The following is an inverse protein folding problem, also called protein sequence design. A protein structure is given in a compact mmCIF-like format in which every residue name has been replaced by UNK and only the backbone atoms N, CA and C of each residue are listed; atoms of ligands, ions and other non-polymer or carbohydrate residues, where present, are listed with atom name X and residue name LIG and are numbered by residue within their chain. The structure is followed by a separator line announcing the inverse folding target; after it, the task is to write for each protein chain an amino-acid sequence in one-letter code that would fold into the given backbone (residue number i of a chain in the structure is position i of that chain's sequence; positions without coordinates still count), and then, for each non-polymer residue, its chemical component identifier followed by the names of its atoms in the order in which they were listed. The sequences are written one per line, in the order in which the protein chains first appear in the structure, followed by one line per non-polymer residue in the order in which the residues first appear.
data_IF_110918118891
#
_entry.id   IF_110918118891
#
_cell.length_a   1.000
_cell.length_b   1.000
_cell.length_c   1.000
_cell.angle_alpha   90.00
_cell.angle_beta   90.00
_cell.angle_gamma   90.00
#
_symmetry.space_group_name_H-M   'P 1'
#
loop_
_entity.id
_entity.type
_entity.pdbx_description
1 polymer ?
#
# COMPACT_ATOMS: atom_id res chain seq x y z
N UNK A 1 1.96 -4.14 5.83
CA UNK A 1 0.09 -3.74 6.29
C UNK A 1 -0.30 -3.28 4.40
N UNK A 2 -1.35 -3.97 4.69
CA UNK A 2 -2.54 -4.06 3.51
C UNK A 2 -3.24 -2.98 3.64
N UNK A 3 -3.46 -2.28 2.50
CA UNK A 3 -4.31 -0.81 2.80
C UNK A 3 -5.32 -1.14 1.35
N UNK A 4 -6.18 -1.73 1.65
CA UNK A 4 -7.36 -2.05 0.42
C UNK A 4 -8.36 -0.79 -0.13
N UNK A 5 -8.28 0.11 0.89
CA UNK A 5 -9.56 1.10 0.40
C UNK A 5 -9.00 2.18 -0.46
N UNK A 6 -9.92 2.79 -0.88
CA UNK A 6 -9.49 4.16 -1.31
C UNK A 6 -11.22 4.92 -1.39
N UNK A 7 -10.78 6.80 -0.65
CA UNK A 7 -12.40 7.17 -1.19
C UNK A 7 -12.76 7.77 -2.41
N UNK A 8 -11.85 7.55 -3.43
CA UNK A 8 -12.01 7.37 -5.18
C UNK A 8 -12.55 6.25 -5.58
N UNK A 9 -13.62 5.70 -5.94
CA UNK A 9 -13.79 4.55 -6.77
C UNK A 9 -13.00 4.30 -7.77
N UNK A 10 -12.38 5.03 -8.45
CA UNK A 10 -10.96 4.94 -10.18
C UNK A 10 -10.01 4.99 -9.16
N UNK A 11 -9.42 4.89 -8.02
CA UNK A 11 -8.31 4.73 -7.56
C UNK A 11 -8.44 3.61 -6.56
N UNK A 12 -9.53 2.49 -6.44
CA UNK A 12 -9.17 1.22 -5.75
C UNK A 12 -9.07 -0.37 -6.85
N UNK A 13 -7.69 -0.36 -6.64
CA UNK A 13 -7.51 -1.80 -7.10
C UNK A 13 -8.17 -2.73 -6.88
N UNK A 14 -8.82 -3.90 -7.72
CA UNK A 14 -9.77 -4.45 -7.97
C UNK A 14 -9.26 -5.35 -6.62
N UNK A 15 -10.40 -5.77 -5.80
CA UNK A 15 -10.62 -6.76 -4.26
C UNK A 15 -10.05 -8.20 -4.92
N UNK A 16 -10.77 -8.27 -5.56
CA UNK A 16 -10.36 -9.85 -6.11
C UNK A 16 -8.52 -9.53 -6.62
N UNK A 17 -8.75 -8.72 -6.93
CA UNK A 17 -6.89 -9.15 -7.26
C UNK A 17 -6.08 -8.69 -5.54
N UNK A 18 -6.18 -7.78 -4.89
CA UNK A 18 -5.88 -8.08 -3.64
C UNK A 18 -5.89 -9.11 -3.40
N UNK A 19 -7.15 -9.84 -3.56
CA UNK A 19 -6.86 -11.31 -2.84
C UNK A 19 -6.25 -12.54 -3.50
N UNK A 20 -5.72 -12.16 -5.03
CA UNK A 20 -4.89 -13.10 -5.24
C UNK A 20 -3.80 -12.77 -4.52
N UNK A 21 -3.60 -12.01 -4.53
CA UNK A 21 -1.81 -11.28 -4.21
C UNK A 21 -1.89 -11.74 -2.56
N UNK A 22 -2.55 -11.47 -1.90
CA UNK A 22 -2.35 -11.62 -0.28
C UNK A 22 -2.00 -12.85 0.28
N UNK A 23 -2.33 -13.99 -0.27
CA UNK A 23 -2.23 -15.40 -0.26
C UNK A 23 -0.72 -15.79 -0.65
N UNK A 24 -0.27 -15.63 -2.15
CA UNK A 24 1.16 -15.83 -2.45
C UNK A 24 2.27 -15.09 -1.46
N UNK A 25 2.21 -13.75 -1.35
CA UNK A 25 2.71 -13.15 -0.03
C UNK A 25 2.70 -13.95 1.03
N UNK A 26 1.91 -14.77 1.81
CA UNK A 26 1.84 -15.29 3.05
C UNK A 26 2.97 -16.57 3.32
N UNK A 27 2.30 -17.12 1.84
CA UNK A 27 2.92 -18.58 1.28
C UNK A 27 5.02 -18.14 1.48
N UNK A 28 5.06 -17.03 1.20
CA UNK A 28 6.68 -16.53 1.28
C UNK A 28 7.01 -15.99 2.80
N UNK A 29 6.12 -16.43 3.32
CA UNK A 29 6.21 -15.95 5.03
C UNK A 29 6.06 -14.71 5.51
N UNK A 30 5.43 -14.00 4.48
CA UNK A 30 4.56 -12.58 4.79
C UNK A 30 3.09 -12.73 5.71
N UNK A 31 3.63 -12.24 6.91
CA UNK A 31 2.38 -11.66 7.87
C UNK A 31 1.65 -10.42 7.50
N UNK A 32 0.56 -10.43 7.20
CA UNK A 32 -0.38 -9.30 6.54
C UNK A 32 -1.40 -9.10 7.79
N UNK A 33 -1.42 -7.60 8.26
CA UNK A 33 -2.28 -6.32 8.69
C UNK A 33 -3.08 -5.93 7.45
N UNK A 34 -4.34 -5.76 7.42
CA UNK A 34 -5.14 -5.41 6.79
C UNK A 34 -5.67 -3.94 7.59
N UNK A 35 -5.73 -3.08 7.02
CA UNK A 35 -6.24 -1.40 7.05
C UNK A 35 -7.15 -1.38 5.90
N UNK A 36 -8.26 -0.05 6.85
CA UNK A 36 -9.31 0.61 6.20
C UNK A 36 -10.42 0.92 7.02
N UNK A 37 -10.83 2.05 6.43
CA UNK A 37 -12.05 2.54 7.20
C UNK A 37 -13.30 1.57 7.86
N UNK A 38 -13.85 2.41 8.42
CA UNK A 38 -14.92 1.51 9.10
C UNK A 38 -16.34 1.10 7.62
N UNK A 39 -16.20 2.14 7.08
CA UNK A 39 -16.70 1.59 5.88
C UNK A 39 -16.48 1.04 4.43
N UNK A 40 -14.57 0.63 4.76
CA UNK A 40 -14.58 -0.43 3.86
C UNK A 40 -13.92 -1.77 4.63
N UNK A 41 -14.76 -2.05 5.70
CA UNK A 41 -14.74 -3.36 6.22
C UNK A 41 -14.98 -4.68 5.55
N UNK A 42 -16.26 -4.24 5.25
CA UNK A 42 -16.67 -5.60 4.06
C UNK A 42 -16.15 -5.66 2.93
N UNK A 43 -15.21 -4.92 2.56
CA UNK A 43 -13.86 -4.75 1.32
C UNK A 43 -13.10 -5.61 2.18
N UNK A 44 -12.36 -5.68 3.00
CA UNK A 44 -11.11 -5.53 3.79
C UNK A 44 -11.54 -7.14 4.03
N UNK A 45 -12.77 -7.85 4.18
CA UNK A 45 -12.77 -8.87 4.78
C UNK A 45 -13.15 -9.86 3.68
N UNK A 46 -13.56 -9.21 2.15
CA UNK A 46 -13.45 -10.08 0.74
C UNK A 46 -11.99 -10.18 1.01
N UNK A 47 -10.98 -9.14 0.65
CA UNK A 47 -10.14 -9.26 0.35
C UNK A 47 -9.48 -10.56 1.35
N UNK A 48 -9.58 -10.60 2.58
CA UNK A 48 -9.28 -11.43 3.53
C UNK A 48 -9.50 -12.59 3.55
N UNK A 49 -10.70 -12.88 3.19
CA UNK A 49 -11.59 -14.35 3.09
C UNK A 49 -10.55 -15.66 2.51
N UNK A 50 -9.63 -14.91 2.06
CA UNK A 50 -8.57 -16.29 0.87
C UNK A 50 -7.88 -16.28 1.69
N UNK A 51 -7.30 -16.27 2.44
CA UNK A 51 -6.36 -16.07 3.48
C UNK A 51 -6.15 -17.12 4.16
N UNK A 52 -5.21 -18.49 3.62
CA UNK A 52 -5.11 -19.54 4.25
C UNK A 52 -4.05 -19.05 5.95
N UNK A 53 -3.07 -18.21 5.46
CA UNK A 53 -2.12 -18.24 7.07
C UNK A 53 -2.68 -16.72 7.89
N UNK A 54 -1.87 -16.35 8.64
CA UNK A 54 -1.76 -15.24 9.69
C UNK A 54 -2.31 -14.11 9.04
N UNK A 55 -3.34 -13.46 9.01
CA UNK A 55 -3.87 -12.33 9.04
C UNK A 55 -4.98 -11.83 10.02
N UNK A 56 -4.73 -10.12 9.95
CA UNK A 56 -5.26 -9.97 10.68
C UNK A 56 -6.29 -8.46 10.31
N UNK A 57 -7.27 -7.83 10.71
CA UNK A 57 -8.40 -6.65 9.95
C UNK A 57 -8.16 -5.44 11.33
N UNK A 58 -8.06 -4.37 10.87
CA UNK A 58 -7.63 -3.23 12.01
C UNK A 58 -8.79 -2.30 11.26
N UNK A 59 -9.68 -2.50 10.37
CA UNK A 59 -10.09 -1.92 9.79
C UNK A 59 -11.64 -1.27 10.37
N UNK A 60 -11.61 0.24 10.44
CA UNK A 60 -11.96 1.11 11.20
C UNK A 60 -11.68 1.19 12.75
N UNK A 61 -10.46 0.65 13.02
CA UNK A 61 -10.31 0.36 14.25
C UNK A 61 -8.88 1.61 14.73
N UNK A 62 -8.45 2.27 13.77
CA UNK A 62 -7.29 3.06 14.05
C UNK A 62 -8.20 4.23 13.60
N UNK A 63 -7.31 5.28 14.47
CA UNK A 63 -7.23 6.73 14.64
C UNK A 63 -6.27 6.81 13.52
N UNK A 64 -6.03 8.11 12.82
CA UNK A 64 -5.17 8.54 11.85
C UNK A 64 -3.40 8.21 13.09
N UNK A 65 -3.21 8.54 14.24
CA UNK A 65 -1.83 8.42 14.96
C UNK A 65 -1.60 7.22 14.85
N UNK A 66 -2.45 6.27 15.14
CA UNK A 66 -2.48 4.82 15.20
C UNK A 66 -1.81 3.88 14.43
N UNK A 67 -2.58 4.16 13.43
CA UNK A 67 -2.24 4.22 11.38
C UNK A 67 -0.77 4.40 11.33
N UNK A 68 -0.39 6.04 11.52
CA UNK A 68 0.90 6.24 11.45
C UNK A 68 2.11 5.40 12.41
N UNK A 69 1.55 4.97 13.82
CA UNK A 69 2.46 4.34 15.05
C UNK A 69 2.51 2.69 13.66
N UNK A 70 1.41 2.13 13.48
CA UNK A 70 1.55 0.90 12.86
C UNK A 70 2.33 1.28 11.55
N UNK A 71 2.44 1.99 10.48
CA UNK A 71 3.05 1.90 9.14
C UNK A 71 4.45 2.36 9.71
N UNK A 72 4.69 2.71 11.25
CA UNK A 72 6.27 3.10 11.41
C UNK A 72 7.21 2.09 11.82
N UNK A 73 5.99 1.34 12.13
CA UNK A 73 6.90 -0.40 12.56
C UNK A 73 7.16 -1.15 11.30
N UNK A 74 5.77 -1.30 10.66
CA UNK A 74 5.67 -2.16 9.44
C UNK A 74 7.02 -2.15 8.81
N UNK A 75 7.38 -3.23 7.81
CA UNK A 75 8.05 -3.42 6.93
C UNK A 75 7.86 -2.66 5.80
N UNK A 76 6.60 -2.64 5.70
CA UNK A 76 6.00 -2.42 4.16
C UNK A 76 4.68 -1.96 4.07
N UNK A 77 4.12 -1.21 3.28
CA UNK A 77 2.99 -0.60 3.12
C UNK A 77 2.58 -1.32 1.52
N UNK A 78 1.44 -1.87 1.22
CA UNK A 78 0.53 -1.87 -0.22
C UNK A 78 -0.75 -1.69 0.07
N UNK A 79 -0.65 -0.58 -0.75
CA UNK A 79 -1.91 0.38 -0.88
C UNK A 79 -2.32 0.99 -2.49
N UNK A 80 -3.33 1.26 -2.33
CA UNK A 80 -3.82 2.14 -3.34
C UNK A 80 -3.13 3.85 -3.24
N UNK A 81 -3.41 4.21 -4.10
CA UNK A 81 -2.31 6.19 -4.08
C UNK A 81 -3.43 7.01 -3.57
N UNK A 82 -3.28 6.52 -2.01
CA UNK A 82 -4.69 7.46 -1.25
C UNK A 82 -3.46 7.86 0.37
N UNK A 83 -4.65 8.34 1.27
CA UNK A 83 -3.62 9.16 2.35
C UNK A 83 -2.92 8.21 3.29
N UNK A 84 -3.05 6.82 3.16
CA UNK A 84 -1.95 5.71 3.69
C UNK A 84 -0.37 5.91 2.98
N UNK A 85 -0.55 5.96 2.28
CA UNK A 85 0.25 6.00 1.02
C UNK A 85 1.41 7.65 1.58
N UNK A 86 0.95 8.54 1.72
CA UNK A 86 1.68 9.76 2.53
C UNK A 86 1.75 9.77 3.70
N UNK A 87 1.40 9.02 3.97
CA UNK A 87 1.64 8.98 6.21
C UNK A 87 2.80 7.57 6.43
N UNK A 88 2.56 6.65 5.13
CA UNK A 88 3.55 5.81 5.12
C UNK A 88 5.11 6.71 4.82
N UNK A 89 4.71 7.74 3.49
CA UNK A 89 5.96 8.54 3.55
C UNK A 89 6.44 9.23 4.28
N UNK A 90 5.84 9.89 5.12
CA UNK A 90 6.04 10.73 6.99
C UNK A 90 6.91 9.87 7.66
N UNK A 91 6.45 8.63 7.70
CA UNK A 91 7.12 7.69 8.91
C UNK A 91 8.22 6.68 8.46
N UNK A 92 8.49 7.06 7.05
CA UNK A 92 9.65 6.66 6.86
C UNK A 92 9.40 4.91 6.28
N UNK A 93 7.93 4.61 6.06
CA UNK A 93 8.28 3.29 5.97
C UNK A 93 7.66 3.23 3.97
N UNK A 94 8.80 2.22 3.46
CA UNK A 94 8.75 1.69 2.57
C UNK A 94 7.11 1.28 1.48
N UNK A 95 6.96 1.49 0.42
CA UNK A 95 5.90 1.89 0.07
C UNK A 95 5.98 1.18 -1.29
N UNK A 96 4.41 -0.40 -1.96
CA UNK A 96 3.90 -0.65 -2.74
C UNK A 96 2.92 0.31 -3.21
N UNK A 97 2.80 1.39 -3.89
CA UNK A 97 1.74 1.94 -4.71
C UNK A 97 0.93 1.27 -5.72
N UNK A 98 -0.59 1.07 -5.85
CA UNK A 98 -0.97 1.08 -6.73
C UNK A 98 -1.53 2.26 -7.57
N UNK A 99 -1.20 3.26 -8.06
CA UNK A 99 -1.03 3.97 -8.88
C UNK A 99 -2.05 4.30 -9.91
N UNK A 100 -3.43 5.01 -10.06
CA UNK A 100 -4.28 5.09 -11.05
C UNK A 100 -3.90 6.35 -12.00
N UNK A 101 -2.45 6.72 -12.06
CA UNK A 101 -2.42 7.53 -13.03
C UNK A 101 -3.10 8.80 -13.18
N UNK A 102 -3.34 9.46 -11.51
CA UNK A 102 -3.46 10.75 -11.61
C UNK A 102 -2.80 12.02 -11.86
N UNK A 103 -1.59 12.17 -10.50
CA UNK A 103 -0.88 13.12 -11.00
C UNK A 103 0.22 12.89 -10.78
N UNK A 104 1.35 12.65 -11.12
CA UNK A 104 2.81 12.21 -11.08
C UNK A 104 3.75 12.57 -9.80
N UNK A 105 3.22 14.22 -10.09
CA UNK A 105 3.93 14.57 -8.71
C UNK A 105 3.25 14.05 -7.43
N UNK A 106 2.71 13.11 -7.18
CA UNK A 106 1.50 12.87 -5.72
C UNK A 106 2.07 10.95 -5.53
N UNK A 107 3.00 11.08 -6.75
CA UNK A 107 3.46 8.73 -6.41
C UNK A 107 4.08 9.65 -5.09
N UNK A 108 4.95 8.18 -4.19
CA UNK A 108 5.41 8.25 -3.02
C UNK A 108 6.49 9.02 -2.99
N UNK A 109 7.05 9.51 -2.16
CA UNK A 109 8.13 10.44 -1.45
C UNK A 109 9.08 10.29 -0.81
N UNK A 110 10.69 10.41 -0.81
CA UNK A 110 11.38 10.24 0.55
C UNK A 110 11.72 9.27 1.02
N UNK A 111 10.87 7.76 0.66
CA UNK A 111 11.02 5.94 1.27
C UNK A 111 11.25 5.31 -0.24
N UNK A 112 11.94 4.64 -0.04
CA UNK A 112 11.91 3.10 -0.92
C UNK A 112 10.46 2.78 -1.40
N UNK A 113 10.10 2.61 -2.76
CA UNK A 113 8.76 2.77 -3.18
C UNK A 113 9.12 1.71 -4.65
N UNK A 114 7.78 0.99 -4.89
CA UNK A 114 7.64 0.58 -6.26
C UNK A 114 5.90 1.34 -6.91
N UNK A 115 6.12 1.79 -7.64
CA UNK A 115 4.43 2.18 -8.34
C UNK A 115 4.38 1.64 -9.50
N UNK A 116 2.80 1.14 -9.31
CA UNK A 116 2.86 0.23 -10.55
C UNK A 116 1.49 0.50 -10.56
N UNK A 117 1.17 0.87 -11.94
CA UNK A 117 0.24 1.08 -13.03
C UNK A 117 0.29 0.39 -14.28
N UNK A 118 -0.65 0.54 -15.11
CA UNK A 118 -0.94 -0.16 -16.39
C UNK A 118 -1.15 1.05 -17.05
N UNK A 119 -0.50 1.33 -18.25
CA UNK A 119 -0.34 2.41 -19.56
C UNK A 119 -1.61 2.53 -20.20
N UNK A 120 -2.35 4.21 -20.14
CA UNK A 120 -3.67 4.21 -20.78
C UNK A 120 -4.14 5.09 -21.54
N UNK A 121 -4.50 5.53 -22.90
CA UNK A 121 -4.77 6.84 -22.74
C UNK A 121 -5.40 8.04 -21.92
N UNK A 122 -5.90 7.21 -21.43
CA UNK A 122 -6.94 8.24 -20.07
C UNK A 122 -6.21 8.62 -18.62
N UNK A 123 -4.78 8.56 -19.15
CA UNK A 123 -4.13 8.65 -18.01
C UNK A 123 -4.18 10.16 -17.80
N UNK A 124 -3.56 10.88 -16.69
CA UNK A 124 -3.69 12.17 -15.79
C UNK A 124 -5.14 12.42 -16.02
N UNK A 125 -6.05 11.53 -15.48
CA UNK A 125 -7.53 11.57 -15.24
C UNK A 125 -7.08 11.53 -13.58
N UNK A 126 -8.31 13.05 -13.11
CA UNK A 126 -8.66 13.44 -12.02
C UNK A 126 -9.88 12.85 -11.43
N UNK A 127 -10.90 12.27 -12.07
CA UNK A 127 -12.30 11.82 -11.73
C UNK A 127 -12.18 10.40 -10.67
N UNK A 128 -13.49 10.47 -9.63
CA UNK A 128 -13.47 9.64 -8.29
C UNK A 128 -14.04 8.80 -9.14
N UNK A 129 -14.66 8.48 -10.29
CA UNK A 129 -15.45 7.38 -10.50
C UNK A 129 -15.00 7.36 -12.15
N UNK A 130 -14.30 6.25 -12.84
CA UNK A 130 -13.42 5.98 -13.92
C UNK A 130 -14.65 6.27 -15.18
N UNK A 131 -14.38 7.61 -15.72
CA UNK A 131 -15.18 7.69 -17.10
C UNK A 131 -15.72 6.59 -18.36
N UNK A 132 -14.26 5.57 -18.60
CA UNK A 132 -14.25 4.86 -19.69
C UNK A 132 -14.73 3.81 -18.95
N UNK A 133 -15.10 3.92 -17.56
CA UNK A 133 -15.65 2.02 -17.07
C UNK A 133 -14.89 1.43 -16.92
N UNK A 134 -13.94 0.97 -17.26
CA UNK A 134 -13.05 -0.21 -17.32
C UNK A 134 -11.82 0.21 -16.41
N UNK A 135 -11.30 0.93 -15.85
CA UNK A 135 -10.69 1.14 -14.38
C UNK A 135 -9.07 0.46 -15.15
N UNK A 136 -8.59 0.42 -16.39
CA UNK A 136 -7.29 -0.40 -16.82
C UNK A 136 -6.03 -0.16 -16.35
N UNK A 137 -5.84 1.47 -15.60
CA UNK A 137 -4.91 2.09 -14.92
C UNK A 137 -4.55 1.03 -13.75
N UNK A 138 -5.07 0.00 -13.29
CA UNK A 138 -4.99 -0.23 -12.00
C UNK A 138 -5.51 -2.05 -12.31
N UNK A 139 -6.70 -2.30 -13.28
CA UNK A 139 -7.13 -3.47 -13.77
C UNK A 139 -6.34 -4.57 -14.08
N UNK A 140 -5.43 -3.58 -14.83
CA UNK A 140 -4.68 -4.66 -15.52
C UNK A 140 -3.25 -4.92 -15.00
N UNK A 141 -2.99 -4.22 -13.94
CA UNK A 141 -2.00 -4.73 -12.26
C UNK A 141 -2.04 -6.16 -12.42
N UNK A 142 -1.02 -7.07 -12.70
CA UNK A 142 -1.17 -8.77 -12.23
C UNK A 142 -1.15 -8.52 -11.01
N UNK A 143 -1.42 -9.60 -10.27
CA UNK A 143 -1.38 -9.78 -8.70
C UNK A 143 0.23 -10.20 -8.61
N UNK A 144 0.49 -10.89 -9.56
CA UNK A 144 1.96 -11.59 -9.30
C UNK A 144 3.38 -10.00 -9.53
N UNK A 145 2.59 -9.15 -10.24
CA UNK A 145 3.78 -8.13 -9.88
C UNK A 145 3.64 -6.90 -8.85
N UNK A 146 2.61 -7.16 -8.10
CA UNK A 146 2.80 -6.36 -6.49
C UNK A 146 3.28 -7.56 -5.56
N UNK A 147 3.28 -8.98 -5.37
CA UNK A 147 4.06 -9.49 -4.74
C UNK A 147 5.14 -9.42 -5.07
N UNK A 148 5.68 -9.77 -6.42
CA UNK A 148 7.19 -9.11 -6.84
C UNK A 148 7.79 -8.19 -5.95
N UNK A 149 6.75 -7.05 -6.47
CA UNK A 149 7.26 -5.59 -5.78
C UNK A 149 7.54 -5.50 -3.96
N UNK A 150 6.71 -6.47 -3.70
CA UNK A 150 6.41 -6.34 -2.08
C UNK A 150 7.88 -6.90 -2.51
N UNK A 151 8.00 -8.51 -2.27
CA UNK A 151 9.16 -9.13 -1.87
C UNK A 151 10.83 -8.62 -2.28
N UNK A 152 10.57 -7.73 -3.09
CA UNK A 152 12.13 -7.04 -3.73
C UNK A 152 12.37 -5.88 -2.92
N UNK A 153 11.00 -5.23 -1.96
CA UNK A 153 11.09 -3.74 -1.08
C UNK A 153 11.44 -5.05 0.72
N UNK A 154 10.94 -5.92 0.58
CA UNK A 154 11.04 -6.42 1.72
C UNK A 154 12.65 -7.01 2.02
N UNK A 155 13.12 -7.30 0.80
CA UNK A 155 14.68 -8.12 0.66
C UNK A 155 15.67 -6.96 1.04
N UNK A 156 15.45 -6.12 0.36
CA UNK A 156 16.57 -4.51 0.18
C UNK A 156 15.87 -4.46 2.01
N UNK A 157 15.31 -4.45 2.01
CA UNK A 157 15.44 -3.56 4.00
C UNK A 157 16.19 -4.79 4.88
N UNK A 158 16.85 -6.55 4.40
CA UNK A 158 17.49 -6.91 5.23
C UNK A 158 19.36 -6.44 5.15
N UNK A 159 19.29 -5.13 4.49
CA UNK A 159 20.37 -4.05 4.80
C UNK A 159 19.95 -3.17 5.50
N UNK A 160 20.36 -2.95 6.54
CA UNK A 160 20.21 -1.95 7.34
C UNK A 160 22.10 -1.58 8.27
N UNK A 161 22.26 -0.04 7.37
CA UNK A 161 23.46 0.56 8.36
C UNK A 161 22.78 0.87 9.08
N UNK A 162 22.43 0.99 10.45
CA UNK A 162 22.09 1.75 11.69
C UNK A 162 22.48 2.96 11.56
N UNK A 163 21.38 3.91 10.94
CA UNK A 163 22.15 5.31 11.12
C UNK A 163 21.94 5.86 12.65
N UNK A 164 23.16 5.41 12.88
CA UNK A 164 22.94 6.10 14.72
C UNK A 164 23.25 7.74 14.25
N UNK A 165 22.00 7.83 15.72
CA UNK A 165 21.59 9.32 15.86
C UNK A 165 23.06 9.71 16.11
N UNK A 166 23.78 10.93 15.15
CA UNK A 166 25.12 11.28 16.14
C UNK A 166 24.27 12.55 17.11
N UNK A 167 24.78 11.95 18.20
CA UNK A 167 24.65 12.73 19.32
C UNK A 167 25.11 14.24 18.82
N UNK A 168 24.16 15.40 18.99
CA UNK A 168 25.11 17.11 18.88
C UNK A 168 25.66 17.07 20.06
N UNK A 169 27.10 17.12 20.33
CA UNK A 169 27.51 17.75 21.43
C UNK A 169 27.10 19.05 21.80
N UNK A 170 26.24 19.26 22.89
CA UNK A 170 26.19 20.71 23.75
C UNK A 170 26.69 21.72 23.61
N UNK A 171 26.97 22.89 23.18
CA UNK A 171 28.09 23.71 23.05
C UNK A 171 27.79 24.27 24.37
N UNK A 172 28.84 24.38 25.26
CA UNK A 172 29.19 25.53 26.27
C UNK A 172 29.51 26.87 25.89
#
# INVERSE_FOLDING_TARGET
VMHVGASAASRRYPAGLFAAAAPDLAEDGVRLVFTGSAAEEELVELVRAGMGGFSHSLAGELTLAELAALLRRAPLLISNNTGPVHVACAVGTPVVDLYALTNPQHTPWGVPCRVLSHDVPCRNCYKSVCPEGHNDCLRRIPPAAVVQAALELLADRTYRPHTTYRSHPARH
#
